data_IF_533009793421
#
_entry.id   IF_533009793421
#
_cell.length_a   1.000
_cell.length_b   1.000
_cell.length_c   1.000
_cell.angle_alpha   90.00
_cell.angle_beta   90.00
_cell.angle_gamma   90.00
#
_symmetry.space_group_name_H-M   'P 1'
#
loop_
_entity.id
_entity.type
_entity.pdbx_description
1 polymer ?
#
# COMPACT_ATOMS: atom_id res chain seq x y z
N UNK A 1 -3.79 36.06 -43.11
CA UNK A 1 -3.25 36.01 -42.30
C UNK A 1 -4.19 35.77 -40.88
N UNK A 2 -4.09 35.03 -40.23
CA UNK A 2 -4.28 34.28 -39.39
C UNK A 2 -6.59 34.09 -38.95
N UNK A 3 -6.35 32.77 -39.26
CA UNK A 3 -6.68 32.20 -37.65
C UNK A 3 -8.71 31.61 -37.30
N UNK A 4 -9.19 30.58 -37.78
CA UNK A 4 -8.92 29.43 -36.98
C UNK A 4 -9.95 29.41 -35.90
N UNK A 5 -11.04 28.93 -35.41
CA UNK A 5 -11.20 27.63 -34.18
C UNK A 5 -12.17 28.79 -33.34
N UNK A 6 -13.57 28.53 -32.88
CA UNK A 6 -14.04 28.90 -31.39
C UNK A 6 -15.34 28.17 -31.70
N UNK A 7 -15.88 26.58 -31.59
CA UNK A 7 -17.15 26.69 -30.98
C UNK A 7 -17.15 25.92 -29.54
N UNK A 8 -17.92 26.37 -28.74
CA UNK A 8 -18.34 25.85 -27.48
C UNK A 8 -19.28 26.61 -26.95
N UNK A 9 -20.38 26.60 -26.05
CA UNK A 9 -21.01 26.69 -24.84
C UNK A 9 -21.68 27.66 -25.24
N UNK A 10 -23.58 27.51 -25.20
CA UNK A 10 -24.54 28.11 -24.82
C UNK A 10 -25.56 27.90 -24.00
N UNK A 11 -25.69 27.37 -22.98
CA UNK A 11 -26.20 26.86 -21.99
C UNK A 11 -27.32 28.22 -21.86
N UNK A 12 -28.40 28.08 -21.83
CA UNK A 12 -29.88 28.42 -22.20
C UNK A 12 -30.27 28.32 -20.85
N UNK A 13 -30.25 29.47 -20.00
CA UNK A 13 -31.69 29.85 -18.58
C UNK A 13 -32.49 30.03 -19.51
N UNK A 14 -33.62 29.81 -18.89
CA UNK A 14 -34.84 30.20 -18.60
C UNK A 14 -35.43 30.16 -17.59
N UNK A 15 -36.08 31.13 -16.94
CA UNK A 15 -36.56 32.17 -15.74
C UNK A 15 -38.26 31.95 -16.34
N UNK A 16 -38.63 31.15 -15.25
CA UNK A 16 -40.22 31.59 -15.78
C UNK A 16 -40.56 31.51 -13.46
N UNK A 17 -41.72 31.84 -12.89
CA UNK A 17 -41.72 31.85 -11.63
C UNK A 17 -43.39 31.44 -11.93
N UNK A 18 -43.85 30.58 -11.05
CA UNK A 18 -45.02 30.07 -10.13
C UNK A 18 -45.08 29.84 -8.91
N UNK A 19 -45.53 30.11 -7.86
CA UNK A 19 -45.63 29.70 -6.48
C UNK A 19 -46.11 28.99 -5.96
N UNK A 20 -46.35 27.60 -5.66
CA UNK A 20 -46.54 26.56 -5.06
C UNK A 20 -45.46 25.70 -4.26
N UNK A 21 -46.33 25.50 -2.83
CA UNK A 21 -45.35 24.83 -1.88
C UNK A 21 -44.67 23.69 -2.65
N UNK A 22 -43.23 23.94 -2.13
CA UNK A 22 -42.22 23.53 -2.79
C UNK A 22 -41.71 21.73 -1.96
N UNK A 23 -42.03 20.73 -2.46
CA UNK A 23 -41.84 19.88 -1.92
C UNK A 23 -40.04 20.23 -1.85
N UNK A 24 -39.25 19.34 -1.34
CA UNK A 24 -38.51 19.93 -0.91
C UNK A 24 -37.47 19.35 -2.09
N UNK A 25 -36.36 20.46 -3.33
CA UNK A 25 -36.59 20.18 -4.32
C UNK A 25 -34.49 19.89 -4.57
N UNK A 26 -34.86 18.01 -4.37
CA UNK A 26 -33.40 17.76 -4.27
C UNK A 26 -32.85 18.32 -5.09
N UNK A 27 -31.55 19.17 -4.57
CA UNK A 27 -30.04 19.52 -5.38
C UNK A 27 -29.31 18.70 -6.16
N UNK A 28 -29.37 17.94 -7.49
CA UNK A 28 -28.74 17.14 -8.13
C UNK A 28 -29.27 15.99 -7.73
N UNK A 29 -30.46 15.40 -8.42
CA UNK A 29 -30.59 13.82 -8.14
C UNK A 29 -29.68 13.32 -8.93
N UNK A 30 -29.60 11.93 -7.95
CA UNK A 30 -29.36 10.99 -8.95
C UNK A 30 -29.38 10.08 -10.39
N UNK A 31 -28.89 10.18 -11.45
CA UNK A 31 -29.48 9.69 -12.71
C UNK A 31 -29.53 8.58 -12.59
N UNK A 32 -31.27 8.20 -13.10
CA UNK A 32 -31.97 7.19 -12.74
C UNK A 32 -30.75 5.84 -13.01
N UNK A 33 -30.05 5.72 -14.08
CA UNK A 33 -29.08 4.39 -14.42
C UNK A 33 -28.70 4.31 -13.19
N UNK A 34 -27.93 4.90 -12.55
CA UNK A 34 -27.08 5.05 -10.94
C UNK A 34 -27.93 4.72 -10.03
N UNK A 35 -29.18 5.64 -9.81
CA UNK A 35 -30.18 5.08 -8.78
C UNK A 35 -30.94 3.82 -8.54
N UNK A 36 -30.82 3.15 -9.78
CA UNK A 36 -31.39 1.48 -9.97
C UNK A 36 -30.16 0.50 -9.19
N UNK A 37 -28.98 1.23 -9.34
CA UNK A 37 -28.16 0.27 -8.89
C UNK A 37 -28.54 0.18 -7.14
N UNK A 38 -29.15 1.02 -6.67
CA UNK A 38 -29.08 1.19 -5.17
C UNK A 38 -30.59 0.95 -4.62
N UNK A 39 -31.52 0.53 -6.12
CA UNK A 39 -33.04 -0.34 -6.04
C UNK A 39 -33.06 -1.91 -5.58
N UNK A 40 -31.98 -2.12 -4.26
CA UNK A 40 -32.38 -3.71 -4.04
C UNK A 40 -32.27 -4.00 -2.41
N UNK A 41 -32.83 -4.57 -1.68
CA UNK A 41 -32.68 -5.06 -0.64
C UNK A 41 -31.85 -4.58 0.70
N UNK A 42 -30.86 -4.69 -0.42
CA UNK A 42 -29.27 -4.17 0.51
C UNK A 42 -29.15 -2.91 1.41
N UNK A 43 -29.83 -1.94 -0.01
CA UNK A 43 -29.94 -0.58 0.40
C UNK A 43 -31.17 -0.22 1.38
N UNK A 44 -31.81 -1.18 1.91
CA UNK A 44 -33.17 -0.59 2.98
C UNK A 44 -32.89 -0.03 3.91
N UNK A 45 -33.17 1.51 3.91
CA UNK A 45 -32.67 2.70 5.14
C UNK A 45 -31.97 3.14 4.37
N UNK A 46 -31.31 3.04 3.89
CA UNK A 46 -30.12 4.10 3.07
C UNK A 46 -30.57 4.19 2.17
N UNK A 47 -29.73 6.24 2.28
CA UNK A 47 -30.23 7.11 0.76
C UNK A 47 -28.85 7.90 0.51
N UNK A 48 -29.15 8.82 -0.49
CA UNK A 48 -27.60 9.50 -0.91
C UNK A 48 -27.79 10.61 0.07
N UNK A 49 -26.63 10.75 0.52
CA UNK A 49 -26.35 12.02 1.43
C UNK A 49 -26.84 13.25 1.12
N UNK A 50 -27.51 14.29 1.54
CA UNK A 50 -27.75 15.39 1.11
C UNK A 50 -27.21 16.17 1.64
N UNK A 51 -26.38 17.08 0.75
CA UNK A 51 -25.30 18.31 1.25
C UNK A 51 -26.49 19.48 1.19
N UNK A 52 -25.88 20.38 2.39
CA UNK A 52 -26.49 21.50 2.46
C UNK A 52 -26.44 22.65 1.61
N UNK A 53 -27.41 23.21 1.25
CA UNK A 53 -28.13 24.50 -0.38
C UNK A 53 -27.06 25.50 -0.45
N UNK A 54 -25.79 25.72 0.34
CA UNK A 54 -24.94 26.41 0.39
C UNK A 54 -23.87 25.93 0.10
N UNK A 55 -23.22 24.67 -0.59
CA UNK A 55 -22.00 24.49 -0.73
C UNK A 55 -22.07 24.23 -1.99
N UNK A 56 -21.16 24.08 -2.81
CA UNK A 56 -20.77 23.40 -4.36
C UNK A 56 -20.29 21.93 -4.00
N UNK A 57 -20.53 21.31 -2.74
CA UNK A 57 -20.04 20.04 -2.80
C UNK A 57 -20.95 19.13 -2.96
N UNK A 58 -20.91 18.02 -3.45
CA UNK A 58 -22.41 16.61 -4.12
C UNK A 58 -21.90 15.47 -2.87
N UNK A 59 -23.36 14.60 -2.91
CA UNK A 59 -23.30 13.68 -2.18
C UNK A 59 -22.88 12.51 -3.22
N UNK A 60 -23.07 13.05 -4.73
CA UNK A 60 -22.00 11.86 -5.85
C UNK A 60 -21.70 12.67 -6.64
N UNK A 61 -21.10 12.20 -7.27
CA UNK A 61 -20.14 12.12 -8.98
C UNK A 61 -20.03 11.65 -9.77
N UNK A 62 -19.99 12.09 -11.26
CA UNK A 62 -19.62 11.16 -12.11
C UNK A 62 -19.09 11.71 -12.68
N UNK A 63 -17.55 11.06 -13.34
CA UNK A 63 -16.77 11.70 -14.32
C UNK A 63 -16.45 11.33 -15.62
N UNK A 64 -16.82 11.44 -16.83
CA UNK A 64 -16.46 11.36 -18.46
C UNK A 64 -14.98 10.66 -18.05
N UNK A 65 -13.87 11.72 -17.72
CA UNK A 65 -13.10 11.38 -18.59
C UNK A 65 -12.33 10.23 -17.19
N UNK A 66 -12.37 9.86 -15.97
CA UNK A 66 -12.19 8.67 -15.44
C UNK A 66 -13.03 7.28 -15.80
N UNK A 67 -13.99 7.87 -16.59
CA UNK A 67 -15.33 6.56 -16.68
C UNK A 67 -15.92 5.72 -15.57
N UNK A 68 -15.75 6.45 -14.43
CA UNK A 68 -15.98 6.01 -13.25
C UNK A 68 -17.26 6.98 -12.21
N UNK A 69 -17.33 6.69 -11.03
CA UNK A 69 -18.61 7.66 -10.13
C UNK A 69 -18.49 7.39 -8.69
N UNK A 70 -18.30 8.59 -8.10
CA UNK A 70 -18.70 8.47 -6.69
C UNK A 70 -20.08 8.01 -5.97
N UNK A 71 -20.31 7.22 -4.93
CA UNK A 71 -21.92 7.38 -4.48
C UNK A 71 -21.79 7.66 -3.14
N UNK A 72 -22.10 8.22 -2.20
CA UNK A 72 -22.30 8.31 -0.69
C UNK A 72 -23.30 7.95 -0.34
N UNK A 73 -23.46 6.83 0.25
CA UNK A 73 -25.03 6.08 0.72
C UNK A 73 -25.04 5.94 2.37
N UNK A 74 -26.02 6.80 3.04
CA UNK A 74 -26.07 7.15 4.50
C UNK A 74 -27.48 6.51 4.71
N UNK A 75 -26.95 6.29 6.40
CA UNK A 75 -28.24 5.59 6.93
C UNK A 75 -27.65 5.88 8.69
N UNK A 76 -28.08 7.05 9.20
CA UNK A 76 -27.98 7.70 10.22
C UNK A 76 -26.18 8.08 10.35
N UNK A 77 -25.51 7.65 10.86
CA UNK A 77 -24.15 7.56 11.52
C UNK A 77 -23.02 7.00 10.36
N UNK A 78 -23.51 5.99 9.47
CA UNK A 78 -23.21 5.34 8.87
C UNK A 78 -23.07 5.25 7.53
N UNK A 79 -21.56 5.54 6.98
CA UNK A 79 -21.84 6.23 5.33
C UNK A 79 -20.99 5.07 4.78
N UNK A 80 -21.32 4.72 3.41
CA UNK A 80 -21.00 3.58 2.49
C UNK A 80 -20.45 4.26 1.51
N UNK A 81 -19.06 4.92 0.91
CA UNK A 81 -18.85 5.25 -0.50
C UNK A 81 -18.31 3.78 -1.09
N UNK A 82 -19.46 3.81 -2.07
CA UNK A 82 -19.64 3.36 -3.15
C UNK A 82 -18.97 3.59 -4.91
N UNK A 83 -18.16 2.93 -5.38
CA UNK A 83 -17.16 3.28 -6.51
C UNK A 83 -18.25 2.73 -7.71
N UNK A 84 -18.95 3.60 -8.62
CA UNK A 84 -19.21 2.58 -10.27
C UNK A 84 -18.34 3.04 -11.09
N UNK A 85 -18.48 1.90 -11.66
CA UNK A 85 -17.87 2.03 -13.15
C UNK A 85 -18.41 1.18 -14.13
N UNK A 86 -18.08 1.96 -14.97
CA UNK A 86 -19.16 0.33 -16.24
C UNK A 86 -18.29 -1.29 -16.18
N UNK A 87 -19.13 -2.29 -16.79
CA UNK A 87 -18.84 -3.07 -16.77
C UNK A 87 -18.28 -3.44 -18.37
N UNK A 88 -17.53 -3.86 -19.02
CA UNK A 88 -17.61 -4.62 -20.26
C UNK A 88 -18.05 -4.32 -21.33
N UNK A 89 -19.60 -4.32 -21.09
CA UNK A 89 -20.63 -3.67 -21.77
C UNK A 89 -20.96 -2.44 -21.82
N UNK A 90 -19.79 -1.72 -21.23
CA UNK A 90 -20.87 -0.53 -20.69
C UNK A 90 -21.74 0.05 -19.53
N UNK A 91 -22.64 -1.15 -18.87
CA UNK A 91 -23.63 -0.95 -18.33
C UNK A 91 -22.71 -0.73 -16.48
N UNK A 92 -23.50 0.19 -15.97
CA UNK A 92 -22.51 0.80 -14.93
C UNK A 92 -23.15 -0.37 -13.50
N UNK A 93 -22.17 -0.28 -12.16
CA UNK A 93 -22.07 -1.06 -11.31
C UNK A 93 -21.55 -0.57 -10.29
N UNK A 94 -21.33 -0.83 -9.11
CA UNK A 94 -21.12 -0.45 -8.13
C UNK A 94 -19.78 -1.93 -8.03
N UNK A 95 -18.68 -1.59 -8.20
CA UNK A 95 -17.76 -2.33 -8.50
C UNK A 95 -16.96 -2.24 -6.90
N UNK A 96 -16.82 -1.34 -6.27
CA UNK A 96 -16.25 -1.20 -4.50
C UNK A 96 -17.22 -0.76 -3.88
N UNK A 97 -16.59 -0.90 -2.53
CA UNK A 97 -17.57 -0.33 -1.34
C UNK A 97 -16.61 -0.14 -0.26
N UNK A 98 -16.30 0.93 0.16
CA UNK A 98 -15.85 1.24 1.81
C UNK A 98 -16.67 2.21 2.79
N UNK A 99 -16.38 1.33 3.35
CA UNK A 99 -17.38 1.36 4.95
C UNK A 99 -16.72 2.06 6.26
N UNK A 100 -15.69 2.39 6.10
CA UNK A 100 -14.44 3.05 7.01
C UNK A 100 -13.34 4.40 6.42
N UNK A 101 -14.19 4.54 5.62
CA UNK A 101 -13.96 5.80 5.39
C UNK A 101 -14.29 7.53 5.58
N UNK A 102 -15.66 6.65 5.88
CA UNK A 102 -16.63 7.63 6.43
C UNK A 102 -17.18 7.14 7.34
N UNK A 103 -17.64 7.44 8.90
CA UNK A 103 -18.22 6.93 9.88
C UNK A 103 -17.99 8.73 10.84
N UNK A 104 -19.57 8.42 11.21
CA UNK A 104 -19.82 9.49 11.80
C UNK A 104 -21.09 10.48 12.17
N UNK A 105 -21.08 11.84 12.90
CA UNK A 105 -22.53 12.12 12.75
C UNK A 105 -22.58 13.63 11.39
N UNK A 106 -21.03 13.60 11.35
CA UNK A 106 -21.05 14.42 9.60
C UNK A 106 -21.10 14.09 8.30
N UNK A 107 -21.96 14.76 7.51
CA UNK A 107 -22.53 14.16 6.40
C UNK A 107 -21.09 14.18 5.02
N UNK A 108 -20.73 13.27 4.47
CA UNK A 108 -19.60 13.44 3.58
C UNK A 108 -19.91 13.94 2.64
N UNK A 109 -19.34 14.20 1.68
CA UNK A 109 -19.50 14.96 0.25
C UNK A 109 -18.08 14.92 -1.03
N UNK A 110 -18.35 14.44 -1.71
CA UNK A 110 -17.42 14.22 -2.99
C UNK A 110 -17.41 15.47 -4.21
N UNK A 111 -16.59 15.67 -4.52
CA UNK A 111 -16.47 16.48 -5.58
C UNK A 111 -14.84 15.66 -6.30
N UNK A 112 -15.31 16.03 -7.84
CA UNK A 112 -13.73 15.75 -8.92
C UNK A 112 -12.88 17.24 -9.05
N UNK A 113 -11.67 16.98 -8.11
CA UNK A 113 -10.52 17.59 -8.31
C UNK A 113 -9.52 17.41 -9.43
N UNK A 114 -8.08 17.70 -9.36
CA UNK A 114 -7.24 17.35 -9.72
C UNK A 114 -6.16 16.58 -8.57
N UNK A 115 -6.69 16.46 -7.39
CA UNK A 115 -5.25 14.90 -6.96
C UNK A 115 -4.72 16.41 -5.91
N UNK A 116 -4.04 17.70 -6.20
CA UNK A 116 -3.38 18.39 -5.48
C UNK A 116 -4.88 19.32 -4.65
N UNK A 117 -5.76 18.64 -3.80
CA UNK A 117 -6.29 19.58 -3.36
C UNK A 117 -6.45 21.29 -2.83
N UNK A 118 -5.17 21.59 -2.78
CA UNK A 118 -5.10 23.70 -2.86
C UNK A 118 -3.61 23.12 -3.56
N UNK A 119 -3.73 24.31 -5.13
CA UNK A 119 -2.91 24.49 -6.01
C UNK A 119 -1.68 25.07 -5.32
N UNK A 120 -1.03 24.44 -4.50
CA UNK A 120 0.35 24.84 -3.46
C UNK A 120 0.97 23.94 -3.50
N UNK A 121 0.60 22.26 -4.19
CA UNK A 121 1.38 21.44 -4.00
C UNK A 121 1.58 20.44 -5.00
N UNK A 122 2.36 20.46 -6.08
CA UNK A 122 2.46 19.41 -7.08
C UNK A 122 2.85 18.25 -6.39
N UNK A 123 1.88 17.06 -6.40
CA UNK A 123 2.10 15.93 -6.33
C UNK A 123 2.69 14.72 -6.64
N UNK A 124 3.59 13.94 -6.49
CA UNK A 124 4.85 12.96 -7.07
C UNK A 124 4.04 11.91 -8.52
N UNK A 125 2.35 12.50 -8.30
CA UNK A 125 2.12 11.28 -9.82
C UNK A 125 1.46 12.58 -10.42
N UNK A 126 1.78 13.47 -10.71
CA UNK A 126 1.25 14.78 -11.47
C UNK A 126 -0.08 14.97 -11.46
N UNK A 127 -0.40 15.83 -12.18
CA UNK A 127 -1.93 16.72 -12.54
C UNK A 127 -2.98 15.46 -13.03
N UNK A 128 -3.06 14.91 -12.33
CA UNK A 128 -4.29 14.07 -12.45
C UNK A 128 -5.84 14.07 -11.52
N UNK A 129 -7.01 13.74 -12.69
CA UNK A 129 -7.68 13.71 -12.02
C UNK A 129 -8.23 12.81 -11.00
N UNK A 130 -8.88 13.17 -9.91
CA UNK A 130 -9.03 12.40 -8.74
C UNK A 130 -10.62 12.63 -8.35
N UNK A 131 -11.25 11.86 -7.66
CA UNK A 131 -12.58 12.20 -6.64
C UNK A 131 -12.16 12.61 -5.25
N UNK A 132 -12.18 13.82 -4.61
CA UNK A 132 -12.00 14.34 -3.73
C UNK A 132 -13.08 14.23 -2.78
N UNK A 133 -12.77 13.85 -1.22
CA UNK A 133 -13.97 13.20 -0.61
C UNK A 133 -13.63 14.17 1.18
N UNK A 134 -14.23 14.94 1.40
CA UNK A 134 -14.64 15.25 2.58
C UNK A 134 -15.25 14.65 3.12
N UNK A 135 -14.98 13.89 4.66
CA UNK A 135 -15.99 12.96 5.31
C UNK A 135 -16.24 13.71 6.60
N UNK A 136 -16.27 15.07 6.68
CA UNK A 136 -17.18 16.22 7.15
C UNK A 136 -16.88 15.89 8.71
N UNK A 137 -15.65 15.44 8.96
CA UNK A 137 -15.17 15.23 10.16
C UNK A 137 -13.70 15.35 10.50
N UNK A 138 -13.20 16.68 9.36
CA UNK A 138 -12.19 17.17 9.89
C UNK A 138 -10.52 16.31 8.73
N UNK A 139 -10.74 15.44 7.99
CA UNK A 139 -10.53 14.68 7.04
C UNK A 139 -10.91 14.56 5.48
N UNK A 140 -10.28 15.35 4.85
CA UNK A 140 -10.32 15.39 3.12
C UNK A 140 -9.53 14.34 2.53
N UNK A 141 -10.00 13.68 1.13
CA UNK A 141 -9.34 12.26 0.89
C UNK A 141 -9.05 12.58 -0.69
N UNK A 142 -8.13 12.13 -1.72
CA UNK A 142 -8.29 12.22 -3.05
C UNK A 142 -7.86 10.71 -3.31
N UNK A 143 -9.04 10.48 -4.34
CA UNK A 143 -9.26 8.86 -4.27
C UNK A 143 -8.81 9.07 -5.77
N UNK A 144 -8.13 8.16 -6.64
CA UNK A 144 -7.95 7.66 -8.26
C UNK A 144 -7.13 5.98 -8.40
N UNK A 145 -7.27 6.38 -9.26
CA UNK A 145 -7.08 4.70 -10.19
C UNK A 145 -5.68 5.28 -10.83
N UNK A 146 -4.92 3.84 -10.05
CA UNK A 146 -3.36 3.73 -10.53
C UNK A 146 -3.13 2.79 -10.72
N UNK A 147 -2.38 2.05 -11.84
CA UNK A 147 -2.20 0.90 -12.17
C UNK A 147 -3.30 -0.08 -12.30
N UNK A 148 -4.38 0.18 -12.62
CA UNK A 148 -5.98 -0.28 -12.86
C UNK A 148 -6.34 -0.31 -11.00
N UNK A 149 -5.84 -0.03 -10.17
CA UNK A 149 -6.39 -0.27 -9.08
C UNK A 149 -6.65 1.06 -8.29
N UNK A 150 -7.79 1.28 -7.63
CA UNK A 150 -8.53 2.42 -6.69
C UNK A 150 -7.32 2.75 -5.56
N UNK A 151 -7.01 3.82 -5.34
CA UNK A 151 -6.71 4.24 -4.27
C UNK A 151 -6.68 5.72 -3.49
N UNK A 152 -6.64 5.53 -2.34
CA UNK A 152 -6.23 6.63 -1.52
C UNK A 152 -4.97 6.95 -1.62
N UNK A 153 -4.57 8.85 -2.23
CA UNK A 153 -3.57 8.84 -2.59
C UNK A 153 -3.40 10.14 -1.53
N UNK A 154 -3.73 11.23 -1.19
CA UNK A 154 -3.67 11.93 -0.30
C UNK A 154 -4.81 11.60 0.70
N UNK A 155 -4.50 12.28 1.81
CA UNK A 155 -5.63 12.67 2.86
C UNK A 155 -4.85 13.75 3.53
N UNK A 156 -5.78 14.99 3.79
CA UNK A 156 -6.01 16.27 4.66
C UNK A 156 -6.06 16.10 5.64
N UNK A 157 -5.35 15.77 6.90
CA UNK A 157 -5.98 16.16 8.63
C UNK A 157 -6.33 17.71 8.91
N UNK A 158 -7.63 18.29 8.64
CA UNK A 158 -7.69 19.49 9.08
C UNK A 158 -7.62 19.65 10.46
N UNK A 159 -7.80 19.14 10.98
CA UNK A 159 -7.54 19.10 13.26
C UNK A 159 -5.85 20.11 13.16
N UNK A 160 -4.64 19.56 12.29
CA UNK A 160 -4.00 19.84 12.52
C UNK A 160 -3.00 20.19 11.11
N UNK A 161 -3.30 20.76 10.63
CA UNK A 161 -3.06 20.97 8.84
C UNK A 161 -2.13 20.46 8.16
N UNK A 162 -2.17 19.03 8.35
CA UNK A 162 -0.83 18.24 7.68
C UNK A 162 -1.65 17.15 6.61
N UNK A 163 -0.62 17.65 5.65
CA UNK A 163 -1.38 16.68 3.99
C UNK A 163 -0.46 15.39 3.92
N UNK A 164 -0.61 14.05 3.94
CA UNK A 164 -0.60 12.77 3.61
C UNK A 164 0.04 12.89 2.46
N UNK A 165 0.49 12.03 1.86
CA UNK A 165 0.94 11.45 0.22
C UNK A 165 1.07 10.10 0.37
N UNK A 166 -0.07 9.58 0.32
CA UNK A 166 0.13 7.99 1.17
C UNK A 166 0.68 7.08 -0.74
N UNK A 167 1.68 6.29 -0.03
CA UNK A 167 2.27 5.74 -1.28
C UNK A 167 2.53 4.03 -0.74
N UNK A 168 2.22 2.99 -1.38
CA UNK A 168 2.01 1.49 -1.04
C UNK A 168 3.74 1.45 -0.29
N UNK A 169 4.73 2.11 -0.40
CA UNK A 169 6.13 1.25 0.47
C UNK A 169 6.53 3.04 1.45
N UNK A 170 5.17 4.02 1.38
CA UNK A 170 5.92 5.20 2.53
C UNK A 170 5.00 6.28 2.83
N UNK A 171 4.48 6.72 3.41
CA UNK A 171 3.61 8.23 3.66
C UNK A 171 4.80 9.68 3.90
N UNK A 172 4.60 9.87 2.95
CA UNK A 172 5.09 11.41 3.44
C UNK A 172 4.10 12.16 3.87
N UNK A 173 4.54 12.97 5.01
CA UNK A 173 4.17 14.22 5.86
C UNK A 173 4.65 15.47 5.94
N UNK A 174 3.43 16.05 5.68
CA UNK A 174 3.82 18.09 5.18
C UNK A 174 2.77 18.72 6.39
N UNK A 175 3.13 19.25 7.53
CA UNK A 175 2.65 20.24 7.95
C UNK A 175 2.39 21.66 7.39
N UNK A 176 1.42 22.11 7.45
CA UNK A 176 1.28 23.49 7.07
C UNK A 176 1.79 23.87 7.73
N UNK A 177 2.07 25.39 6.94
CA UNK A 177 2.96 27.10 7.85
C UNK A 177 1.73 28.16 7.79
N UNK A 178 1.32 28.56 8.73
CA UNK A 178 0.31 29.60 9.09
C UNK A 178 0.85 30.80 8.54
N UNK A 179 -0.07 31.28 7.58
CA UNK A 179 0.19 32.81 6.88
C UNK A 179 -1.45 33.85 7.08
N UNK A 180 -0.91 34.87 7.14
CA UNK A 180 -2.11 35.58 7.60
C UNK A 180 -3.61 35.73 6.85
N UNK A 181 -3.27 34.57 6.12
CA UNK A 181 -4.91 34.89 5.18
C UNK A 181 -4.97 33.04 4.72
N UNK A 182 -3.98 32.70 4.67
CA UNK A 182 -4.09 31.11 4.23
C UNK A 182 -2.65 30.18 5.28
N UNK A 183 -3.05 28.91 4.77
CA UNK A 183 -2.04 27.98 5.14
C UNK A 183 -1.26 27.40 4.23
N UNK A 184 0.12 27.59 4.07
CA UNK A 184 0.84 27.40 3.23
C UNK A 184 1.45 26.12 3.24
N UNK A 185 1.23 25.42 2.12
CA UNK A 185 2.03 24.08 2.29
C UNK A 185 3.27 23.98 1.34
N UNK A 186 4.65 24.04 2.11
CA UNK A 186 5.91 23.63 1.11
C UNK A 186 6.16 22.10 0.59
N UNK A 187 6.34 21.80 -0.89
CA UNK A 187 6.86 20.34 -1.01
C UNK A 187 8.20 20.05 -0.47
N UNK A 188 8.87 20.77 -0.96
CA UNK A 188 10.17 20.57 -0.44
C UNK A 188 11.13 19.98 1.21
N UNK A 189 9.38 20.37 2.53
CA UNK A 189 9.69 19.86 3.70
C UNK A 189 8.68 18.74 3.56
N UNK A 190 8.00 17.89 3.18
CA UNK A 190 7.98 16.41 3.22
C UNK A 190 8.70 15.48 4.06
N UNK A 191 8.54 15.23 4.99
CA UNK A 191 8.98 14.64 5.71
C UNK A 191 8.46 13.06 5.65
N UNK A 192 9.54 11.95 4.80
CA UNK A 192 9.09 10.28 5.35
C UNK A 192 8.69 9.22 6.09
N UNK A 193 8.10 8.56 6.13
CA UNK A 193 7.90 7.12 6.95
C UNK A 193 7.50 6.23 6.20
N UNK A 194 8.74 5.48 5.85
CA UNK A 194 8.59 4.31 5.21
C UNK A 194 8.60 3.28 5.66
N UNK A 195 7.79 1.92 4.59
CA UNK A 195 7.06 0.86 5.31
C UNK A 195 5.72 0.62 4.37
N UNK A 196 5.22 -0.27 4.41
CA UNK A 196 4.18 -1.02 3.67
C UNK A 196 2.77 -0.12 4.20
N UNK A 197 1.57 0.22 3.92
CA UNK A 197 0.54 0.71 3.83
C UNK A 197 -0.48 0.56 2.69
N UNK A 198 -1.61 -0.54 2.87
CA UNK A 198 -2.35 -0.89 2.06
C UNK A 198 -3.46 0.49 1.97
N UNK A 199 -2.83 1.03 0.86
CA UNK A 199 -3.85 2.25 0.26
C UNK A 199 -5.15 2.49 -0.28
N UNK A 200 -5.16 0.79 -0.80
CA UNK A 200 -6.62 0.40 -1.99
C UNK A 200 -8.08 0.50 -0.99
N UNK A 201 -8.69 1.41 -2.11
CA UNK A 201 -9.64 1.88 -1.88
C UNK A 201 -10.89 1.34 -1.04
N UNK A 202 -10.87 0.36 -1.34
CA UNK A 202 -11.80 -0.98 -0.57
C UNK A 202 -11.11 -1.21 0.87
N UNK A 203 -10.01 -1.11 0.92
CA UNK A 203 -9.40 -2.11 2.19
C UNK A 203 -8.87 -0.40 3.24
N UNK A 204 -8.74 0.54 2.84
CA UNK A 204 -8.64 1.91 3.66
C UNK A 204 -9.52 1.94 4.89
N UNK A 205 -8.87 2.38 5.79
CA UNK A 205 -9.74 3.04 7.08
C UNK A 205 -9.19 4.12 7.93
N UNK A 206 -10.28 5.43 7.91
CA UNK A 206 -9.46 6.49 8.39
C UNK A 206 -9.03 6.21 9.89
N UNK A 207 -9.66 5.59 10.40
CA UNK A 207 -9.37 5.40 12.07
C UNK A 207 -8.08 4.78 12.16
N UNK A 208 -7.93 3.98 11.35
CA UNK A 208 -6.56 3.53 11.60
C UNK A 208 -5.38 3.91 11.08
N UNK A 209 -5.48 4.95 9.81
CA UNK A 209 -4.39 5.76 9.34
C UNK A 209 -3.76 6.32 10.05
N UNK A 210 -2.07 5.96 9.92
CA UNK A 210 -1.36 6.63 10.91
C UNK A 210 -1.68 8.42 9.93
N UNK A 211 -1.85 9.31 11.17
CA UNK A 211 -2.50 10.82 10.99
C UNK A 211 -0.96 11.65 11.35
N UNK A 212 0.26 10.81 11.60
CA UNK A 212 1.39 11.59 12.08
C UNK A 212 2.63 11.10 11.84
N UNK A 213 3.87 11.74 11.43
CA UNK A 213 5.19 10.87 11.43
C UNK A 213 5.46 9.85 12.53
N UNK A 214 5.31 10.15 13.41
CA UNK A 214 5.57 9.64 14.66
C UNK A 214 4.50 7.74 14.84
N UNK A 215 3.31 8.08 14.60
CA UNK A 215 2.85 6.92 14.24
C UNK A 215 3.04 6.06 13.41
N UNK A 216 3.42 6.87 12.04
CA UNK A 216 3.42 6.05 10.83
C UNK A 216 4.64 4.89 11.23
N UNK A 217 6.08 5.93 11.66
CA UNK A 217 7.43 5.14 12.27
C UNK A 217 7.08 3.93 13.35
N UNK A 218 6.20 4.34 14.29
CA UNK A 218 5.79 3.10 15.01
C UNK A 218 4.97 2.15 14.31
N UNK A 219 4.12 2.33 13.46
CA UNK A 219 3.06 1.37 12.76
C UNK A 219 3.32 1.01 11.45
N UNK A 220 4.36 1.63 10.77
CA UNK A 220 4.95 1.19 9.24
C UNK A 220 6.13 0.12 9.51
N UNK A 221 6.64 -1.00 9.17
CA UNK A 221 7.85 -1.92 9.14
C UNK A 221 8.99 -1.20 8.42
N UNK A 222 9.91 -0.95 8.54
CA UNK A 222 11.23 -0.46 7.53
C UNK A 222 11.71 -2.10 7.12
N UNK A 223 12.14 -2.35 6.03
CA UNK A 223 13.27 -3.14 5.57
C UNK A 223 14.42 -2.71 6.62
N UNK A 224 15.11 -3.86 7.11
CA UNK A 224 16.32 -3.15 7.67
C UNK A 224 17.83 -3.53 6.75
N UNK A 225 18.73 -2.15 7.73
CA UNK A 225 19.89 -1.97 6.41
C UNK A 225 20.49 -3.41 6.66
N UNK A 226 21.24 -3.67 4.84
CA UNK A 226 21.87 -5.19 5.41
C UNK A 226 23.24 -4.53 5.27
N UNK A 227 24.27 -5.53 5.66
CA UNK A 227 25.95 -5.35 6.22
C UNK A 227 26.58 -5.21 4.59
N UNK A 228 27.48 -4.14 4.29
CA UNK A 228 27.54 -4.07 3.14
C UNK A 228 28.47 -5.32 2.18
N UNK A 229 28.90 -6.18 3.30
CA UNK A 229 29.53 -7.39 3.19
C UNK A 229 28.95 -8.59 2.23
N UNK A 230 27.71 -7.95 2.44
CA UNK A 230 26.74 -9.14 1.90
C UNK A 230 25.89 -8.53 0.29
N UNK A 231 25.12 -8.72 -0.13
CA UNK A 231 24.41 -8.99 -1.64
C UNK A 231 23.28 -7.47 -1.03
N UNK A 232 23.82 -5.91 -2.02
CA UNK A 232 22.59 -5.30 -1.87
C UNK A 232 21.33 -5.91 -2.76
N UNK A 233 20.05 -5.17 -1.76
CA UNK A 233 18.80 -5.56 -2.40
C UNK A 233 18.64 -4.85 -3.51
N UNK A 234 17.89 -5.61 -4.83
CA UNK A 234 17.37 -5.01 -5.77
C UNK A 234 16.04 -4.70 -5.61
N UNK A 235 15.69 -2.79 -5.77
CA UNK A 235 14.17 -3.06 -5.95
C UNK A 235 13.92 -3.40 -7.49
N UNK A 236 12.52 -4.34 -6.97
CA UNK A 236 11.56 -5.21 -7.80
C UNK A 236 10.13 -5.19 -7.20
N UNK A 237 9.41 -4.29 -8.09
CA UNK A 237 8.25 -4.16 -7.71
C UNK A 237 7.53 -5.37 -8.30
N UNK A 238 7.29 -6.50 -7.08
CA UNK A 238 6.33 -7.70 -7.16
C UNK A 238 4.67 -7.26 -7.15
N UNK A 239 3.87 -8.08 -7.79
CA UNK A 239 2.73 -8.35 -7.94
C UNK A 239 2.09 -7.80 -6.91
N UNK A 240 1.48 -6.57 -6.14
CA UNK A 240 0.73 -6.71 -4.83
C UNK A 240 -0.43 -7.51 -4.64
N UNK A 241 -0.77 -8.45 -3.32
CA UNK A 241 -1.75 -8.86 -2.73
C UNK A 241 -1.31 -10.39 -2.61
N UNK A 242 0.02 -10.86 -3.41
CA UNK A 242 0.42 -12.26 -3.24
C UNK A 242 1.24 -12.50 -2.34
N UNK A 243 0.92 -14.19 -2.41
CA UNK A 243 1.51 -14.83 -1.14
C UNK A 243 2.14 -15.98 -2.03
N UNK A 244 3.38 -16.27 -1.35
CA UNK A 244 4.31 -17.24 -1.65
C UNK A 244 5.38 -18.17 -0.54
N UNK A 245 4.87 -19.40 -0.53
CA UNK A 245 5.70 -20.35 -0.05
C UNK A 245 7.41 -19.62 0.10
N UNK A 246 8.14 -19.96 1.59
CA UNK A 246 9.36 -19.58 1.85
C UNK A 246 9.88 -20.77 1.67
N UNK A 247 10.98 -21.15 1.48
CA UNK A 247 11.99 -22.03 1.87
C UNK A 247 13.33 -21.94 2.12
N UNK A 248 14.10 -22.51 2.86
CA UNK A 248 15.03 -22.00 3.41
C UNK A 248 16.66 -22.31 2.34
N UNK A 249 16.05 -23.29 1.19
CA UNK A 249 17.17 -23.02 0.42
C UNK A 249 16.57 -23.50 -1.11
N UNK A 250 17.05 -23.06 -1.57
CA UNK A 250 17.11 -23.18 -3.34
C UNK A 250 16.27 -24.41 -3.63
N UNK A 251 15.07 -25.05 -3.49
CA UNK A 251 14.40 -26.07 -3.91
C UNK A 251 12.83 -26.21 -2.88
N UNK A 252 12.18 -26.80 -3.31
CA UNK A 252 10.76 -27.18 -2.20
C UNK A 252 10.99 -28.40 -1.62
N UNK A 253 11.76 -29.03 -1.42
CA UNK A 253 12.53 -29.99 -0.88
C UNK A 253 12.94 -29.56 0.49
N UNK A 254 13.66 -28.78 0.40
CA UNK A 254 14.23 -28.18 1.30
C UNK A 254 13.16 -27.46 2.84
N UNK A 255 14.13 -27.35 2.97
CA UNK A 255 13.40 -26.95 5.08
C UNK A 255 12.21 -26.04 4.91
N UNK A 256 11.35 -26.12 5.19
CA UNK A 256 10.58 -24.40 5.47
C UNK A 256 10.07 -24.51 7.15
N UNK A 257 10.33 -23.30 7.57
CA UNK A 257 10.03 -23.07 8.89
C UNK A 257 8.22 -22.63 8.92
N UNK A 258 7.90 -22.62 10.43
CA UNK A 258 6.38 -22.33 10.85
C UNK A 258 6.16 -23.52 10.41
N UNK A 259 6.40 -24.83 10.65
CA UNK A 259 6.02 -25.94 10.29
C UNK A 259 5.69 -26.08 9.38
N UNK A 260 6.56 -25.59 8.26
CA UNK A 260 6.46 -26.21 7.12
C UNK A 260 5.20 -25.07 5.96
N UNK A 261 4.39 -24.17 6.92
CA UNK A 261 4.13 -22.96 6.72
C UNK A 261 4.59 -21.47 6.16
N UNK A 262 5.68 -21.19 6.46
CA UNK A 262 6.17 -20.38 6.24
C UNK A 262 6.19 -19.86 5.05
N UNK A 263 5.87 -18.62 4.74
CA UNK A 263 4.47 -17.56 3.67
C UNK A 263 5.36 -16.00 3.65
N UNK A 264 5.18 -15.70 2.95
CA UNK A 264 5.38 -14.44 2.35
C UNK A 264 4.53 -13.88 1.65
N UNK A 265 3.95 -12.43 2.15
CA UNK A 265 3.30 -12.08 1.55
C UNK A 265 3.56 -10.42 0.80
N UNK A 266 3.33 -10.03 -0.23
CA UNK A 266 3.45 -8.86 -0.82
C UNK A 266 3.18 -7.54 -0.77
N UNK A 267 2.15 -7.52 0.60
CA UNK A 267 1.64 -6.39 0.97
C UNK A 267 2.65 -5.89 2.19
N UNK A 268 3.80 -6.52 3.12
CA UNK A 268 4.58 -5.91 3.25
C UNK A 268 6.06 -5.89 2.60
N UNK A 269 6.88 -5.20 3.66
CA UNK A 269 8.30 -5.44 2.65
C UNK A 269 8.98 -6.40 2.38
N UNK A 270 9.57 -6.44 0.76
CA UNK A 270 10.46 -7.82 0.65
C UNK A 270 11.67 -6.49 0.04
N UNK A 271 12.98 -7.34 0.57
CA UNK A 271 13.91 -7.11 0.18
C UNK A 271 14.47 -8.54 -0.78
N UNK A 272 14.91 -8.45 -2.39
CA UNK A 272 15.14 -9.06 -2.67
C UNK A 272 16.93 -9.03 -3.38
N UNK A 273 17.58 -10.06 -2.89
CA UNK A 273 18.72 -10.04 -3.09
C UNK A 273 19.54 -10.82 -4.50
N UNK A 274 18.89 -11.45 -5.17
CA UNK A 274 19.31 -12.36 -6.41
C UNK A 274 19.12 -13.19 -6.32
N UNK A 275 19.15 -14.25 -7.58
CA UNK A 275 18.71 -15.65 -7.82
C UNK A 275 19.46 -16.57 -8.01
N UNK A 276 19.24 -17.31 -7.35
CA UNK A 276 20.33 -18.87 -7.83
C UNK A 276 18.98 -19.55 -8.30
N UNK A 277 19.61 -20.61 -8.93
CA UNK A 277 18.71 -21.82 -10.06
C UNK A 277 17.39 -21.74 -9.72
N UNK A 278 16.95 -20.49 -10.53
CA UNK A 278 15.04 -20.29 -10.18
C UNK A 278 14.45 -19.80 -9.00
N UNK A 279 15.38 -19.73 -8.25
CA UNK A 279 15.15 -19.26 -7.28
C UNK A 279 15.73 -17.89 -6.10
N UNK A 280 14.64 -16.85 -5.48
CA UNK A 280 14.97 -15.72 -5.40
C UNK A 280 15.42 -15.77 -4.00
N UNK A 281 16.37 -15.18 -3.42
CA UNK A 281 16.72 -15.21 -1.66
C UNK A 281 15.81 -13.70 -1.61
N UNK A 282 15.23 -14.13 -0.95
CA UNK A 282 14.44 -12.39 -0.30
C UNK A 282 14.79 -12.54 1.35
N UNK A 283 14.59 -11.28 1.98
CA UNK A 283 14.29 -11.02 2.98
C UNK A 283 12.91 -10.21 3.35
N UNK A 284 11.44 -10.85 3.99
CA UNK A 284 10.64 -9.66 4.60
C UNK A 284 9.97 -9.82 6.04
N UNK A 285 8.76 -9.10 5.63
CA UNK A 285 8.34 -8.72 7.33
C UNK A 285 7.80 -9.89 7.51
N UNK A 286 7.64 -10.30 8.55
CA UNK A 286 6.57 -11.03 9.61
C UNK A 286 5.79 -10.36 10.67
N UNK A 287 6.72 -9.62 11.77
CA UNK A 287 5.71 -8.89 12.31
C UNK A 287 6.47 -7.91 12.65
N UNK A 288 6.39 -6.50 13.78
CA UNK A 288 7.18 -5.91 14.36
C UNK A 288 9.21 -6.23 15.18
N UNK A 289 8.72 -7.38 15.04
CA UNK A 289 10.40 -7.81 16.02
C UNK A 289 10.63 -9.00 15.39
N UNK A 290 9.77 -9.77 14.18
CA UNK A 290 10.41 -10.64 13.56
C UNK A 290 10.50 -10.91 12.12
N UNK A 291 11.75 -10.96 11.61
CA UNK A 291 11.48 -10.89 9.89
C UNK A 291 12.63 -12.79 9.49
N UNK A 292 12.52 -12.66 8.30
CA UNK A 292 12.58 -14.09 7.75
C UNK A 292 13.55 -13.56 6.29
N UNK A 293 15.10 -14.43 6.46
CA UNK A 293 15.69 -14.89 4.99
C UNK A 293 15.12 -16.15 4.51
N UNK A 294 14.66 -15.99 3.08
CA UNK A 294 14.63 -17.31 2.59
C UNK A 294 14.20 -17.49 1.10
N UNK A 295 13.85 -18.47 0.21
CA UNK A 295 14.15 -18.35 -0.75
C UNK A 295 12.41 -18.64 -1.43
N UNK A 296 11.70 -17.63 -2.39
CA UNK A 296 10.67 -17.89 -3.04
C UNK A 296 11.22 -18.47 -4.71
N UNK A 297 10.41 -18.76 -5.17
CA UNK A 297 10.38 -19.35 -6.88
C UNK A 297 9.96 -17.96 -7.60
N UNK A 298 11.34 -18.15 -8.50
CA UNK A 298 11.75 -16.68 -9.57
C UNK A 298 10.37 -16.30 -10.38
N UNK A 299 9.91 -17.08 -10.17
CA UNK A 299 8.01 -16.70 -11.17
C UNK A 299 7.55 -15.65 -10.22
N UNK A 300 8.10 -15.70 -9.17
CA UNK A 300 7.08 -14.18 -8.61
C UNK A 300 7.77 -12.82 -9.39
N UNK A 301 8.78 -12.71 -10.20
CA UNK A 301 9.22 -11.50 -10.57
C UNK A 301 8.24 -11.51 -11.54
N UNK A 302 8.02 -9.93 -12.16
CA UNK A 302 7.31 -9.88 -13.41
C UNK A 302 8.10 -10.09 -14.35
N UNK A 303 7.33 -10.50 -15.85
CA UNK A 303 7.79 -10.72 -17.11
C UNK A 303 8.96 -10.14 -17.88
N UNK A 304 10.13 -10.96 -17.83
CA UNK A 304 11.25 -9.69 -17.98
C UNK A 304 12.24 -9.12 -17.55
N UNK A 305 11.71 -9.26 -16.10
CA UNK A 305 12.53 -8.73 -15.30
C UNK A 305 13.75 -9.96 -14.61
N UNK A 306 15.14 -9.16 -14.60
CA UNK A 306 16.12 -9.88 -14.21
C UNK A 306 16.51 -9.45 -13.00
N UNK A 307 17.19 -10.14 -12.44
CA UNK A 307 17.81 -9.79 -10.89
C UNK A 307 19.15 -10.43 -11.07
N UNK A 308 20.32 -10.00 -10.42
CA UNK A 308 21.73 -9.88 -10.32
C UNK A 308 21.53 -11.75 -9.67
N UNK A 309 22.74 -12.32 -10.39
CA UNK A 309 22.91 -13.70 -9.88
C UNK A 309 23.82 -13.90 -8.69
N UNK A 310 23.39 -14.63 -7.54
CA UNK A 310 24.05 -14.98 -6.32
C UNK A 310 24.94 -16.25 -6.51
N UNK A 311 26.04 -15.49 -6.25
CA UNK A 311 27.46 -16.51 -6.42
C UNK A 311 28.18 -16.33 -5.09
N UNK A 312 28.52 -17.93 -4.47
CA UNK A 312 28.88 -17.81 -3.27
C UNK A 312 29.73 -18.51 -2.76
N UNK A 313 30.45 -18.21 -1.71
CA UNK A 313 31.70 -18.88 -1.49
C UNK A 313 32.24 -20.01 -1.99
N UNK A 314 33.55 -20.49 -2.60
CA UNK A 314 33.72 -21.89 -2.80
C UNK A 314 35.07 -22.16 -2.14
N UNK A 315 34.84 -22.86 -0.84
CA UNK A 315 34.91 -23.01 0.69
C UNK A 315 34.90 -24.35 0.86
N UNK A 316 35.82 -25.17 1.05
CA UNK A 316 36.17 -26.01 1.80
C UNK A 316 35.11 -26.64 2.43
N UNK A 317 34.13 -27.46 3.33
CA UNK A 317 33.20 -27.92 4.31
C UNK A 317 33.82 -27.23 5.78
N UNK A 318 33.35 -26.32 6.69
CA UNK A 318 34.13 -25.72 7.82
C UNK A 318 33.62 -26.90 8.74
N UNK A 319 34.33 -26.92 10.60
CA UNK A 319 33.53 -27.26 10.89
C UNK A 319 33.34 -26.25 12.05
N UNK A 320 32.47 -26.44 12.94
CA UNK A 320 31.44 -25.97 13.74
C UNK A 320 32.16 -26.12 15.28
N UNK A 321 33.13 -25.00 15.95
CA UNK A 321 34.56 -25.19 17.13
C UNK A 321 33.54 -25.24 18.08
N UNK A 322 32.52 -24.55 18.17
CA UNK A 322 31.66 -24.35 19.51
C UNK A 322 29.66 -24.74 19.09
N UNK A 323 29.19 -25.15 20.26
CA UNK A 323 27.95 -24.94 19.86
C UNK A 323 27.28 -23.81 19.68
N UNK A 324 26.66 -23.87 18.74
CA UNK A 324 25.55 -22.53 17.88
C UNK A 324 24.74 -22.79 17.73
N UNK A 325 23.85 -22.30 17.09
CA UNK A 325 22.50 -21.87 16.44
C UNK A 325 22.26 -21.37 15.27
N UNK A 326 21.30 -21.93 14.19
CA UNK A 326 21.51 -21.42 12.76
C UNK A 326 19.94 -20.53 13.33
N UNK A 327 19.57 -19.26 12.72
CA UNK A 327 18.82 -18.23 12.65
C UNK A 327 18.23 -17.81 11.32
N UNK A 328 17.19 -17.66 10.67
CA UNK A 328 16.67 -16.62 9.41
C UNK A 328 16.84 -15.00 9.76
N UNK A 329 16.57 -14.85 10.73
CA UNK A 329 16.46 -13.69 11.45
C UNK A 329 18.11 -12.76 11.84
N UNK A 330 18.89 -12.47 11.72
CA UNK A 330 20.23 -12.39 11.92
C UNK A 330 20.13 -10.63 12.31
N UNK A 331 18.90 -10.08 11.98
CA UNK A 331 18.96 -8.48 12.34
C UNK A 331 18.06 -8.45 13.42
N UNK A 332 17.27 -8.66 13.35
CA UNK A 332 15.96 -8.58 14.49
C UNK A 332 15.75 -9.49 15.47
N UNK A 333 15.14 -10.72 15.52
CA UNK A 333 14.70 -11.40 16.55
C UNK A 333 15.51 -12.35 17.13
N UNK A 334 16.40 -13.15 16.12
CA UNK A 334 17.24 -14.19 16.16
C UNK A 334 16.75 -15.37 16.67
N UNK A 335 15.54 -15.55 16.06
CA UNK A 335 14.91 -17.09 16.61
C UNK A 335 15.37 -18.22 15.96
N UNK A 336 16.06 -19.39 17.15
CA UNK A 336 16.71 -20.37 16.66
C UNK A 336 15.61 -21.06 16.11
N UNK A 337 16.25 -21.60 14.68
CA UNK A 337 15.57 -22.38 13.75
C UNK A 337 16.21 -23.71 13.78
N UNK A 338 17.79 -24.13 14.57
CA UNK A 338 17.62 -25.49 14.58
C UNK A 338 19.17 -24.98 15.86
N UNK A 339 19.72 -26.59 16.77
CA UNK A 339 21.11 -26.29 17.12
C UNK A 339 22.54 -27.36 16.15
N UNK A 340 23.22 -26.47 16.46
CA UNK A 340 24.38 -26.89 15.68
C UNK A 340 25.54 -27.26 16.94
N UNK A 341 25.94 -28.42 17.02
CA UNK A 341 27.26 -29.01 18.22
C UNK A 341 28.88 -28.51 17.37
N UNK A 342 29.50 -28.63 18.47
CA UNK A 342 30.50 -29.00 17.69
C UNK A 342 31.04 -29.74 17.21
N UNK A 343 32.08 -29.64 16.30
CA UNK A 343 32.13 -30.76 15.01
C UNK A 343 31.38 -31.13 14.19
N UNK A 344 30.05 -30.23 13.60
CA UNK A 344 29.47 -30.39 12.65
C UNK A 344 30.14 -29.45 11.93
N UNK A 345 29.32 -30.30 10.70
CA UNK A 345 29.92 -29.37 9.15
C UNK A 345 28.97 -28.58 8.98
N UNK A 346 29.37 -27.65 7.93
CA UNK A 346 28.21 -26.74 7.30
C UNK A 346 29.59 -25.99 6.12
N UNK A 347 28.66 -25.81 4.81
CA UNK A 347 29.17 -24.63 4.09
C UNK A 347 29.02 -23.14 4.21
N UNK A 348 30.23 -22.55 4.40
CA UNK A 348 30.04 -20.84 4.25
C UNK A 348 29.90 -20.41 3.22
N UNK A 349 28.95 -20.08 2.98
CA UNK A 349 27.97 -19.23 1.52
C UNK A 349 28.96 -17.52 1.65
N UNK A 350 28.94 -16.83 2.64
CA UNK A 350 29.12 -15.89 2.73
C UNK A 350 29.34 -15.04 3.86
N UNK A 351 30.21 -13.92 4.08
CA UNK A 351 29.76 -12.75 4.96
C UNK A 351 28.37 -11.91 5.50
N UNK A 352 28.02 -11.74 6.39
CA UNK A 352 27.04 -11.15 6.86
C UNK A 352 27.30 -10.27 8.18
N UNK A 353 28.18 -8.99 8.52
CA UNK A 353 28.16 -8.06 9.57
C UNK A 353 28.98 -9.59 10.35
N UNK A 354 28.51 -9.55 11.74
CA UNK A 354 28.97 -10.17 12.33
C UNK A 354 28.28 -11.81 12.57
N UNK A 355 27.71 -12.28 11.13
CA UNK A 355 27.35 -13.47 11.23
C UNK A 355 27.75 -14.25 10.12
N UNK A 356 27.98 -15.48 9.77
CA UNK A 356 28.14 -16.38 8.67
C UNK A 356 27.06 -16.65 7.99
N UNK A 357 26.36 -16.16 6.24
CA UNK A 357 25.99 -17.14 5.98
C UNK A 357 25.87 -18.96 5.41
N UNK A 358 25.40 -19.30 5.85
CA UNK A 358 25.37 -20.91 5.88
C UNK A 358 24.26 -21.75 5.13
N UNK A 359 24.95 -22.92 4.69
CA UNK A 359 23.93 -24.15 4.34
C UNK A 359 24.90 -25.28 4.99
N UNK A 360 23.56 -26.14 6.02
CA UNK A 360 23.52 -27.07 7.16
C UNK A 360 22.66 -28.17 6.49
N UNK A 361 22.47 -29.34 7.12
CA UNK A 361 21.66 -30.55 6.51
C UNK A 361 21.24 -31.09 8.40
N UNK A 362 20.51 -30.06 8.97
CA UNK A 362 20.25 -30.49 10.39
C UNK A 362 19.46 -31.91 10.29
N UNK A 363 19.88 -32.38 11.71
CA UNK A 363 18.73 -33.86 11.81
C UNK A 363 17.87 -33.87 11.32
N UNK A 364 16.75 -33.27 10.86
CA UNK A 364 15.56 -32.87 10.01
C UNK A 364 15.43 -33.51 8.74
N UNK A 365 16.83 -33.97 7.99
CA UNK A 365 17.52 -34.28 6.65
C UNK A 365 17.24 -33.45 5.19
N UNK A 366 16.86 -32.09 5.55
CA UNK A 366 16.18 -31.14 4.65
C UNK A 366 17.73 -30.32 4.83
N UNK A 367 17.86 -29.53 3.44
CA UNK A 367 18.92 -28.42 3.61
C UNK A 367 18.07 -27.29 4.12
N UNK A 368 19.03 -26.41 4.73
CA UNK A 368 18.68 -25.35 5.84
C UNK A 368 19.54 -24.46 5.16
N UNK A 369 19.68 -22.86 4.95
CA UNK A 369 20.47 -22.05 4.55
C UNK A 369 20.37 -20.73 5.77
N UNK A 370 21.38 -20.51 6.55
CA UNK A 370 20.84 -19.70 7.49
C UNK A 370 22.13 -18.69 7.91
N UNK A 371 22.54 -17.99 9.13
CA UNK A 371 23.53 -17.39 9.88
C UNK A 371 23.38 -18.20 10.99
N UNK A 372 24.79 -17.98 10.86
CA UNK A 372 25.55 -19.10 12.58
C UNK A 372 26.64 -17.24 12.73
N UNK A 373 26.73 -17.12 14.65
CA UNK A 373 27.42 -15.93 14.53
C UNK A 373 29.44 -16.73 14.19
N UNK A 374 30.07 -15.77 13.41
CA UNK A 374 31.14 -16.00 12.98
C UNK A 374 31.75 -16.45 14.21
N UNK A 375 32.43 -16.27 15.51
CA UNK A 375 32.88 -16.74 16.39
C UNK A 375 32.54 -18.29 16.35
N UNK A 376 31.47 -18.54 16.24
CA UNK A 376 31.33 -20.58 15.64
C UNK A 376 32.54 -20.92 14.95
N UNK A 377 33.38 -20.80 13.96
CA UNK A 377 33.85 -20.82 12.87
C UNK A 377 35.35 -20.27 12.97
N UNK A 378 36.09 -21.40 12.87
CA UNK A 378 37.38 -20.50 12.30
C UNK A 378 37.58 -20.86 10.88
N UNK A 379 37.58 -19.96 10.02
CA UNK A 379 37.51 -19.87 8.61
C UNK A 379 38.41 -20.46 8.16
N UNK A 380 38.51 -21.53 7.53
CA UNK A 380 39.81 -22.19 6.31
C UNK A 380 39.70 -21.82 4.92
N UNK A 381 40.36 -20.85 4.49
CA UNK A 381 40.46 -20.59 3.08
C UNK A 381 40.93 -21.50 2.02
#
# INVERSE_FOLDING_TARGET
MKEMLSFLLAMLMMLGAVPAMAEETIRNPLPDEIATLFDVPAWDGFHVAQCDDTSNWLSWVYSEEMHAGVVIMTNGSLHIVCLIEPDSKGNLRITQRNYKMVVGEGMPRVEIGWGNAYEQITPPWGERRMFELDNNNGYHMAIGKFDGVWRVKLVWNLHNDTISFVNDEKIGYIKGEEREDYVAYNSRNVKYAYGTYDNRFAAFNIYDFPKTLEEARAKLTNPPVTPTDFYTPVSVNLRAGEKYDVFAAPGRDSYRAANGKAEMSTNDWVQIFGEEDGWLLVQYDISRDQMRFGYIAASALPRNTEVQQLRWYDLPEQTVKTNTYVTDDPLASREIICWLNAGDKVKVLSDFGSWYYVEVTPGTGKTLRGFIPQTAIDLIT
#
